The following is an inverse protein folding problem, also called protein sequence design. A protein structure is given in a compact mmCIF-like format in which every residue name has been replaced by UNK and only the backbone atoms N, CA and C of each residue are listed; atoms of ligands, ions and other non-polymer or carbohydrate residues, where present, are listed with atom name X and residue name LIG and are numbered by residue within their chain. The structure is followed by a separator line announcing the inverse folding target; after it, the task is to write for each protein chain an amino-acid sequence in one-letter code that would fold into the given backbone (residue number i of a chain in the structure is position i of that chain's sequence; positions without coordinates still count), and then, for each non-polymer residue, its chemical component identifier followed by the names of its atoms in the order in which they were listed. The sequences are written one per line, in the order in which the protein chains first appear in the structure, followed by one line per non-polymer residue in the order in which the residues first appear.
data_IF_260000645033
#
_entry.id   IF_260000645033
#
_cell.length_a   1.000
_cell.length_b   1.000
_cell.length_c   1.000
_cell.angle_alpha   90.00
_cell.angle_beta   90.00
_cell.angle_gamma   90.00
#
_symmetry.space_group_name_H-M   'P 1'
#
loop_
_entity.id
_entity.type
_entity.pdbx_description
1 polymer ?
#
# COMPACT_ATOMS: atom_id res chain seq x y z
N UNK A 1 22.01 134.64 -22.67
CA UNK A 1 22.85 133.11 -21.85
C UNK A 1 22.44 132.57 -21.11
N UNK A 2 22.06 133.60 -19.92
CA UNK A 2 22.00 133.07 -18.39
C UNK A 2 20.61 131.99 -18.81
N UNK A 3 19.63 132.27 -19.15
CA UNK A 3 18.23 132.06 -19.36
C UNK A 3 18.33 130.01 -20.35
N UNK A 4 19.53 130.54 -21.51
CA UNK A 4 19.84 129.05 -22.07
C UNK A 4 20.15 127.88 -20.56
N UNK A 5 21.61 128.66 -19.92
CA UNK A 5 21.83 127.83 -19.13
C UNK A 5 21.08 127.20 -18.18
N UNK A 6 20.36 128.20 -17.10
CA UNK A 6 18.78 127.68 -16.60
C UNK A 6 18.31 126.26 -17.34
N UNK A 7 17.46 126.03 -18.20
CA UNK A 7 17.09 125.57 -19.37
C UNK A 7 17.46 124.49 -19.66
N UNK A 8 18.99 124.25 -20.14
CA UNK A 8 20.17 123.49 -20.01
C UNK A 8 19.82 121.98 -18.80
N UNK A 9 20.18 123.01 -17.79
CA UNK A 9 19.82 122.39 -16.52
C UNK A 9 18.90 121.64 -15.58
N UNK A 10 17.69 122.43 -16.21
CA UNK A 10 16.12 122.09 -15.96
C UNK A 10 15.77 120.93 -16.59
N UNK A 11 16.96 120.67 -18.34
CA UNK A 11 16.37 119.66 -18.97
C UNK A 11 17.54 118.24 -18.62
N UNK A 12 18.72 118.67 -17.75
CA UNK A 12 19.70 117.78 -17.45
C UNK A 12 18.99 116.90 -16.39
N UNK A 13 18.31 117.76 -15.23
CA UNK A 13 17.84 117.48 -14.10
C UNK A 13 16.74 116.48 -14.56
N UNK A 14 15.68 116.79 -15.66
CA UNK A 14 14.75 115.28 -16.01
C UNK A 14 15.14 113.93 -16.57
N UNK A 15 16.26 114.31 -17.34
CA UNK A 15 16.87 113.29 -17.89
C UNK A 15 17.87 112.55 -16.99
N UNK A 16 18.14 112.85 -16.12
CA UNK A 16 18.46 112.15 -14.85
C UNK A 16 17.48 111.43 -13.76
N UNK A 17 16.34 112.44 -13.70
CA UNK A 17 15.07 111.56 -13.22
C UNK A 17 14.48 110.57 -14.11
N UNK A 18 14.40 110.17 -15.24
CA UNK A 18 14.08 109.37 -16.22
C UNK A 18 14.67 108.66 -16.26
N UNK A 19 16.12 108.91 -16.11
CA UNK A 19 17.08 107.60 -16.31
C UNK A 19 17.25 106.75 -14.97
N UNK A 20 17.15 107.63 -13.93
CA UNK A 20 17.11 106.67 -12.10
C UNK A 20 15.63 105.68 -12.10
N UNK A 21 14.73 106.65 -13.09
CA UNK A 21 13.43 105.35 -13.06
C UNK A 21 13.11 104.34 -13.94
N UNK A 22 13.66 104.43 -15.29
CA UNK A 22 14.56 103.48 -16.69
C UNK A 22 15.17 102.43 -15.78
N UNK A 23 16.01 102.86 -15.11
CA UNK A 23 17.45 101.66 -14.04
C UNK A 23 16.37 101.13 -13.25
N UNK A 24 15.40 102.16 -12.78
CA UNK A 24 14.21 101.11 -11.34
C UNK A 24 13.61 100.33 -12.42
N UNK A 25 12.78 100.56 -12.91
CA UNK A 25 12.00 99.89 -14.13
C UNK A 25 12.91 98.60 -14.61
N UNK A 26 13.80 98.91 -14.98
CA UNK A 26 15.02 97.79 -16.12
C UNK A 26 15.38 96.66 -14.86
N UNK A 27 15.51 97.15 -13.29
CA UNK A 27 16.04 95.90 -12.17
C UNK A 27 14.71 95.27 -11.54
N UNK A 28 13.28 96.26 -11.82
CA UNK A 28 12.23 95.67 -11.34
C UNK A 28 11.43 94.39 -12.24
N UNK A 29 11.73 94.74 -13.46
CA UNK A 29 11.46 93.77 -14.77
C UNK A 29 12.69 92.49 -14.56
N UNK A 30 13.62 92.55 -14.07
CA UNK A 30 14.52 91.69 -14.38
C UNK A 30 14.34 91.02 -13.04
N UNK A 31 13.90 91.30 -12.19
CA UNK A 31 13.27 90.42 -10.84
C UNK A 31 12.28 89.62 -11.40
N UNK A 32 11.05 90.57 -11.70
CA UNK A 32 9.89 89.43 -12.33
C UNK A 32 10.30 88.29 -13.27
N UNK A 33 11.24 88.43 -14.33
CA UNK A 33 11.78 87.65 -15.32
C UNK A 33 12.24 86.49 -13.93
N UNK A 34 13.04 86.73 -13.45
CA UNK A 34 13.27 85.77 -12.31
C UNK A 34 12.71 84.91 -11.40
N UNK A 35 11.73 85.69 -11.16
CA UNK A 35 10.66 85.42 -10.59
C UNK A 35 9.39 84.30 -11.54
N UNK A 36 9.24 84.55 -12.33
CA UNK A 36 8.47 83.40 -13.48
C UNK A 36 9.40 82.38 -13.79
N UNK A 37 10.77 82.36 -14.04
CA UNK A 37 11.60 80.99 -14.17
C UNK A 37 11.56 80.24 -13.07
N UNK A 38 11.29 81.11 -11.97
CA UNK A 38 11.68 79.90 -10.40
C UNK A 38 10.04 79.63 -10.30
N UNK A 39 9.08 80.30 -10.58
CA UNK A 39 7.45 79.56 -10.84
C UNK A 39 7.56 78.34 -11.65
N UNK A 40 7.98 78.66 -12.82
CA UNK A 40 7.90 77.62 -14.23
C UNK A 40 9.11 76.16 -13.59
N UNK A 41 9.79 76.63 -12.88
CA UNK A 41 10.70 75.02 -12.33
C UNK A 41 9.58 74.77 -11.09
N UNK A 42 8.79 75.41 -10.48
CA UNK A 42 8.42 74.88 -9.30
C UNK A 42 7.02 73.84 -9.95
N UNK A 43 6.72 74.58 -11.30
CA UNK A 43 5.49 74.48 -11.62
C UNK A 43 6.10 72.88 -12.69
N UNK A 44 7.09 72.69 -13.32
CA UNK A 44 7.58 71.74 -14.19
C UNK A 44 8.13 70.50 -12.80
N UNK A 45 8.65 70.54 -11.75
CA UNK A 45 8.82 69.95 -10.35
C UNK A 45 7.46 69.32 -10.47
N UNK A 46 6.45 69.91 -9.73
CA UNK A 46 5.06 69.21 -9.21
C UNK A 46 4.37 68.63 -10.96
N UNK A 47 4.68 68.95 -11.99
CA UNK A 47 4.17 67.98 -12.92
C UNK A 47 4.45 66.73 -13.33
N UNK A 48 6.27 66.58 -12.74
CA UNK A 48 6.24 65.11 -12.66
C UNK A 48 5.87 64.93 -11.15
N UNK A 49 6.18 64.73 -10.15
CA UNK A 49 5.72 64.42 -9.54
C UNK A 49 3.79 63.86 -9.37
N UNK A 50 2.77 64.39 -10.02
CA UNK A 50 2.07 64.19 -10.37
C UNK A 50 1.77 63.55 -11.42
N UNK A 51 2.38 62.73 -12.61
CA UNK A 51 2.57 62.28 -13.15
C UNK A 51 3.15 61.02 -12.38
N UNK A 52 3.92 60.63 -11.98
CA UNK A 52 4.86 58.99 -10.80
C UNK A 52 3.56 58.92 -9.90
N UNK A 53 2.57 59.91 -9.25
CA UNK A 53 1.52 59.66 -8.80
C UNK A 53 0.33 59.25 -9.38
N UNK A 54 -0.05 59.41 -9.99
CA UNK A 54 -1.13 58.60 -11.44
C UNK A 54 -0.50 57.35 -12.25
N UNK A 55 0.54 57.19 -12.19
CA UNK A 55 1.03 56.15 -12.75
C UNK A 55 0.73 55.04 -11.62
N UNK A 56 1.05 55.32 -10.05
CA UNK A 56 1.38 54.54 -8.93
C UNK A 56 -0.34 54.22 -8.80
N UNK A 57 -0.80 55.19 -8.84
CA UNK A 57 -2.78 55.20 -8.97
C UNK A 57 -3.29 53.99 -9.62
N UNK A 58 -2.55 54.30 -11.19
CA UNK A 58 -2.96 53.05 -12.01
C UNK A 58 -2.54 51.75 -12.12
N UNK A 59 -1.11 51.93 -11.19
CA UNK A 59 -0.75 49.98 -10.43
C UNK A 59 -1.33 50.13 -9.77
N UNK A 60 -1.90 50.42 -9.04
CA UNK A 60 -3.19 50.27 -7.78
C UNK A 60 -4.29 49.76 -8.01
N UNK A 61 -5.01 50.73 -8.87
CA UNK A 61 -6.47 50.42 -10.09
C UNK A 61 -6.38 49.31 -10.35
N UNK A 62 -5.09 48.41 -11.07
CA UNK A 62 -4.87 47.60 -12.39
C UNK A 62 -4.58 46.32 -10.97
N UNK A 63 -4.39 46.67 -9.58
CA UNK A 63 -4.17 45.32 -8.43
C UNK A 63 -5.43 45.08 -7.85
N UNK A 64 -5.93 46.21 -7.85
CA UNK A 64 -7.44 46.11 -7.10
C UNK A 64 -8.48 45.66 -8.00
N UNK A 65 -8.97 45.83 -9.49
CA UNK A 65 -9.24 45.11 -10.31
C UNK A 65 -8.87 43.40 -10.55
N UNK A 66 -7.58 42.80 -10.51
CA UNK A 66 -7.70 41.71 -9.77
C UNK A 66 -8.05 40.75 -8.39
N UNK A 67 -8.17 41.39 -7.60
CA UNK A 67 -8.14 41.27 -6.16
C UNK A 67 -9.88 40.80 -6.29
N UNK A 68 -10.32 41.66 -7.07
CA UNK A 68 -12.00 41.48 -7.16
C UNK A 68 -12.62 40.22 -7.57
N UNK A 69 -11.55 39.41 -8.64
CA UNK A 69 -11.75 38.26 -8.78
C UNK A 69 -11.37 37.13 -8.06
N UNK A 70 -10.83 37.35 -7.08
CA UNK A 70 -10.22 36.65 -5.64
C UNK A 70 -11.28 35.84 -5.44
N UNK A 71 -12.66 36.61 -5.08
CA UNK A 71 -13.87 35.93 -4.47
C UNK A 71 -14.30 34.61 -5.27
N UNK A 72 -14.25 35.17 -6.62
CA UNK A 72 -14.39 33.91 -7.24
C UNK A 72 -13.74 32.92 -7.54
N UNK A 73 -12.81 33.31 -7.45
CA UNK A 73 -11.22 32.19 -7.58
C UNK A 73 -11.91 31.02 -6.27
N UNK A 74 -11.86 31.75 -5.08
CA UNK A 74 -11.79 30.94 -3.74
C UNK A 74 -13.46 30.37 -4.14
N UNK A 75 -14.31 30.49 -4.66
CA UNK A 75 -15.47 30.35 -5.12
C UNK A 75 -15.81 29.01 -5.58
N UNK A 76 -14.90 29.04 -6.85
CA UNK A 76 -14.83 27.80 -7.60
C UNK A 76 -13.48 26.50 -6.69
N UNK A 77 -12.74 26.84 -6.58
CA UNK A 77 -11.90 25.81 -5.49
C UNK A 77 -12.65 25.06 -4.53
N UNK A 78 -13.81 26.35 -3.49
CA UNK A 78 -14.77 25.21 -2.75
C UNK A 78 -15.75 24.65 -2.76
N UNK A 79 -16.11 24.79 -4.10
CA UNK A 79 -17.12 23.67 -5.10
C UNK A 79 -16.49 22.65 -5.39
N UNK A 80 -14.88 23.05 -5.63
CA UNK A 80 -14.27 21.51 -6.36
C UNK A 80 -13.97 20.62 -4.97
N UNK A 81 -13.64 21.13 -3.75
CA UNK A 81 -13.30 20.76 -2.53
C UNK A 81 -14.76 19.78 -2.05
N UNK A 82 -15.44 20.36 -2.41
CA UNK A 82 -17.20 20.02 -1.72
C UNK A 82 -17.66 18.96 -2.54
N UNK A 83 -17.75 18.62 -4.02
CA UNK A 83 -17.83 17.64 -4.78
C UNK A 83 -16.42 16.34 -4.72
N UNK A 84 -15.25 16.76 -4.28
CA UNK A 84 -14.17 16.10 -4.21
C UNK A 84 -14.54 15.21 -2.67
N UNK A 85 -14.84 15.68 -1.34
CA UNK A 85 -14.81 15.05 -0.52
C UNK A 85 -16.70 14.34 -0.58
N UNK A 86 -17.42 14.64 -1.35
CA UNK A 86 -18.46 13.88 -1.65
C UNK A 86 -18.36 12.21 -2.55
N UNK A 87 -17.21 12.44 -3.38
CA UNK A 87 -16.59 11.46 -3.91
C UNK A 87 -15.86 10.48 -3.29
N UNK A 88 -15.15 11.12 -2.57
CA UNK A 88 -13.95 10.41 -0.77
C UNK A 88 -15.27 9.57 -0.52
N UNK A 89 -16.46 10.36 0.36
CA UNK A 89 -17.34 9.72 0.55
C UNK A 89 -18.22 8.27 0.72
N UNK A 90 -18.20 8.90 -1.12
CA UNK A 90 -19.18 7.87 -1.59
C UNK A 90 -17.95 6.01 -1.92
N UNK A 91 -16.83 6.18 -2.01
CA UNK A 91 -16.22 5.80 -2.56
C UNK A 91 -15.58 4.90 -1.26
N UNK A 92 -15.58 5.36 0.14
CA UNK A 92 -15.30 4.77 1.55
C UNK A 92 -16.52 4.15 1.98
N UNK A 93 -17.76 4.31 1.49
CA UNK A 93 -19.12 3.82 1.18
C UNK A 93 -18.93 2.60 1.10
N UNK A 94 -18.60 2.81 -0.67
CA UNK A 94 -18.79 1.29 -1.27
C UNK A 94 -17.71 0.50 -1.12
N UNK A 95 -16.16 0.76 -0.38
CA UNK A 95 -14.84 0.27 0.14
C UNK A 95 -15.69 -0.82 1.24
N UNK A 96 -16.15 0.09 2.08
CA UNK A 96 -17.01 -0.65 3.47
C UNK A 96 -17.76 -1.21 2.92
N UNK A 97 -18.60 -1.61 2.20
CA UNK A 97 -19.74 -2.70 1.90
C UNK A 97 -19.16 -3.55 0.94
N UNK A 98 -18.15 -3.51 0.08
CA UNK A 98 -17.29 -4.83 -0.23
C UNK A 98 -16.32 -5.15 0.75
N UNK A 99 -15.40 -4.54 1.86
CA UNK A 99 -15.39 -4.88 3.23
C UNK A 99 -15.93 -6.31 3.62
N UNK A 100 -17.28 -6.13 4.12
CA UNK A 100 -17.95 -6.78 4.58
C UNK A 100 -18.70 -7.71 3.74
N UNK A 101 -18.90 -7.69 2.27
CA UNK A 101 -19.13 -8.88 1.80
C UNK A 101 -17.72 -9.92 1.70
N UNK A 102 -16.65 -9.07 1.29
CA UNK A 102 -15.70 -10.13 1.82
C UNK A 102 -15.04 -10.48 3.52
N UNK A 103 -16.02 -10.23 4.29
CA UNK A 103 -15.77 -10.91 5.47
C UNK A 103 -16.34 -12.08 5.32
N UNK A 104 -17.71 -11.71 4.75
CA UNK A 104 -18.61 -12.96 4.91
C UNK A 104 -18.03 -13.68 3.67
N UNK A 105 -18.11 -13.80 2.96
CA UNK A 105 -16.85 -14.68 1.90
C UNK A 105 -15.81 -15.50 3.19
N UNK A 106 -15.04 -15.07 3.86
CA UNK A 106 -13.94 -15.75 4.69
C UNK A 106 -14.60 -16.86 5.73
N UNK A 107 -15.66 -16.22 6.04
CA UNK A 107 -16.21 -17.00 7.50
C UNK A 107 -17.31 -18.07 6.18
N UNK A 108 -17.58 -17.99 5.29
CA UNK A 108 -18.07 -19.00 4.57
C UNK A 108 -16.79 -20.33 4.04
N UNK A 109 -15.87 -19.58 3.58
CA UNK A 109 -14.75 -20.38 3.97
C UNK A 109 -14.20 -21.52 4.82
N UNK A 110 -14.06 -20.26 5.97
CA UNK A 110 -13.60 -21.39 7.06
C UNK A 110 -14.92 -22.24 7.47
N UNK A 111 -15.99 -22.10 7.73
CA UNK A 111 -16.84 -23.04 8.12
C UNK A 111 -17.08 -24.15 6.49
N UNK A 112 -16.75 -24.06 5.28
CA UNK A 112 -16.38 -25.13 4.49
C UNK A 112 -14.88 -25.90 4.76
N UNK A 113 -13.32 -25.36 5.78
CA UNK A 113 -12.65 -25.81 5.78
C UNK A 113 -12.89 -26.91 7.42
N UNK A 114 -13.63 -26.39 7.70
CA UNK A 114 -14.07 -27.26 9.16
C UNK A 114 -14.60 -28.25 8.67
N UNK A 115 -16.07 -28.17 7.84
CA UNK A 115 -16.67 -29.88 7.22
C UNK A 115 -15.80 -30.51 6.41
N UNK A 116 -14.71 -29.63 5.96
CA UNK A 116 -13.80 -30.75 4.85
C UNK A 116 -12.97 -31.48 5.65
N UNK A 117 -12.56 -30.80 6.95
CA UNK A 117 -11.48 -31.72 8.18
C UNK A 117 -11.98 -32.50 8.64
N UNK A 118 -13.43 -32.56 9.35
CA UNK A 118 -14.07 -33.51 9.46
C UNK A 118 -14.20 -34.42 8.67
N UNK A 119 -14.95 -34.31 7.49
CA UNK A 119 -15.27 -35.51 6.48
C UNK A 119 -13.65 -36.37 5.83
N UNK A 120 -12.51 -35.33 6.13
CA UNK A 120 -11.25 -36.24 5.89
C UNK A 120 -10.97 -36.78 7.34
N UNK A 121 -11.33 -36.68 8.38
CA UNK A 121 -11.16 -37.43 9.56
C UNK A 121 -12.04 -38.85 9.76
N UNK A 122 -13.34 -38.50 9.29
CA UNK A 122 -14.21 -39.94 8.85
C UNK A 122 -13.79 -40.97 8.12
N UNK A 123 -13.10 -40.10 6.65
CA UNK A 123 -12.53 -41.04 5.90
C UNK A 123 -11.15 -41.89 5.99
N UNK A 124 -10.55 -40.72 7.05
CA UNK A 124 -9.02 -41.54 7.57
C UNK A 124 -9.41 -43.17 8.58
N UNK A 125 -10.58 -42.37 9.40
CA UNK A 125 -11.15 -43.54 10.42
C UNK A 125 -11.56 -44.76 9.72
N UNK A 126 -12.46 -44.53 8.53
CA UNK A 126 -12.87 -45.89 7.65
C UNK A 126 -11.79 -46.25 6.89
N UNK A 127 -10.80 -45.97 6.80
CA UNK A 127 -9.18 -46.59 6.09
C UNK A 127 -8.76 -47.31 7.18
N UNK A 128 -8.59 -47.03 8.44
CA UNK A 128 -8.64 -47.43 9.64
C UNK A 128 -9.18 -48.86 9.70
N UNK A 129 -10.32 -48.89 9.58
CA UNK A 129 -11.01 -49.87 9.88
C UNK A 129 -11.07 -50.83 8.96
N UNK A 130 -11.21 -50.36 7.54
CA UNK A 130 -10.68 -51.20 6.52
C UNK A 130 -9.29 -51.69 6.87
N UNK A 131 -8.83 -51.49 6.70
CA UNK A 131 -7.52 -52.26 6.85
C UNK A 131 -7.23 -53.14 8.10
N UNK A 132 -7.95 -53.43 9.04
CA UNK A 132 -8.26 -53.85 10.46
C UNK A 132 -8.93 -55.19 9.83
N UNK A 133 -10.06 -54.90 8.99
CA UNK A 133 -10.71 -55.75 8.30
C UNK A 133 -10.20 -56.42 7.11
N UNK A 134 -9.22 -56.18 6.48
CA UNK A 134 -8.41 -56.75 6.01
C UNK A 134 -7.90 -58.04 6.17
N UNK A 135 -7.01 -57.56 7.29
CA UNK A 135 -5.68 -58.38 8.05
C UNK A 135 -6.78 -59.30 9.12
N UNK A 136 -7.97 -59.23 9.16
CA UNK A 136 -8.81 -60.52 9.41
C UNK A 136 -9.28 -61.60 8.74
N UNK A 137 -9.71 -60.90 7.24
CA UNK A 137 -10.24 -61.98 6.32
C UNK A 137 -8.74 -62.28 6.18
N UNK A 138 -7.67 -61.83 5.69
CA UNK A 138 -6.23 -62.63 5.42
C UNK A 138 -6.18 -63.87 6.84
N UNK A 139 -6.31 -63.31 7.86
CA UNK A 139 -6.00 -64.63 8.71
C UNK A 139 -6.98 -65.48 9.16
N UNK A 140 -8.29 -65.29 9.14
CA UNK A 140 -9.24 -66.03 8.50
C UNK A 140 -9.28 -67.21 7.33
N UNK A 141 -8.25 -66.41 6.30
CA UNK A 141 -8.30 -67.71 5.20
C UNK A 141 -7.22 -68.49 5.65
N UNK A 142 -6.21 -68.10 6.36
CA UNK A 142 -4.61 -68.73 6.88
C UNK A 142 -5.20 -69.88 7.70
N UNK A 143 -6.59 -69.37 8.68
CA UNK A 143 -6.91 -70.55 9.55
C UNK A 143 -7.95 -71.47 8.95
N UNK A 144 -8.58 -71.35 7.52
CA UNK A 144 -9.62 -72.49 7.20
C UNK A 144 -8.37 -73.00 5.75
N UNK A 145 -7.44 -72.71 5.74
CA UNK A 145 -6.56 -73.51 4.95
C UNK A 145 -5.72 -74.38 5.81
N UNK A 146 -5.56 -73.90 6.85
CA UNK A 146 -5.04 -74.84 7.77
C UNK A 146 -5.97 -75.80 8.53
N UNK A 147 -7.05 -76.11 8.52
CA UNK A 147 -8.43 -76.35 8.70
C UNK A 147 -8.53 -77.38 7.77
N UNK A 148 -8.15 -76.99 6.28
CA UNK A 148 -8.56 -78.04 5.32
C UNK A 148 -7.62 -78.41 5.61
N UNK A 149 -6.10 -78.34 5.39
CA UNK A 149 -4.99 -79.51 6.00
C UNK A 149 -4.97 -80.56 6.45
N UNK A 150 -5.77 -80.22 7.86
CA UNK A 150 -5.59 -81.46 9.39
C UNK A 150 -7.13 -82.11 8.58
N UNK A 151 -7.83 -81.90 8.13
CA UNK A 151 -9.22 -82.52 7.63
C UNK A 151 -8.59 -83.27 6.99
N UNK A 152 -7.84 -83.07 5.87
CA UNK A 152 -7.58 -84.04 4.97
C UNK A 152 -6.41 -84.96 5.51
N UNK A 153 -5.35 -84.99 5.84
CA UNK A 153 -4.93 -85.74 7.41
C UNK A 153 -5.66 -86.92 7.92
N UNK A 154 -6.76 -86.28 8.73
CA UNK A 154 -7.42 -86.87 9.46
C UNK A 154 -8.46 -87.88 8.34
N UNK A 155 -9.06 -87.41 6.77
CA UNK A 155 -9.76 -88.17 6.29
C UNK A 155 -8.39 -89.43 5.64
N UNK A 156 -7.07 -89.23 5.56
CA UNK A 156 -6.41 -90.13 5.47
C UNK A 156 -5.95 -91.08 6.56
N UNK A 157 -5.83 -90.67 7.57
CA UNK A 157 -5.81 -91.81 8.60
C UNK A 157 -7.29 -92.74 8.70
N UNK A 158 -8.07 -91.72 8.60
CA UNK A 158 -9.78 -93.03 8.52
C UNK A 158 -9.19 -93.89 7.56
N UNK A 159 -9.06 -93.65 6.70
CA UNK A 159 -9.12 -94.72 5.00
C UNK A 159 -8.12 -95.64 5.54
N UNK A 160 -7.36 -95.42 6.39
CA UNK A 160 -5.92 -96.01 6.54
C UNK A 160 -6.43 -97.17 7.93
N UNK A 161 -7.08 -96.48 8.56
CA UNK A 161 -8.00 -97.55 9.12
C UNK A 161 -8.81 -98.34 9.04
N UNK A 162 -10.40 -97.89 8.10
CA UNK A 162 -11.04 -98.77 7.52
C UNK A 162 -10.13 -99.71 6.63
N UNK A 163 -9.14 -99.51 5.85
CA UNK A 163 -8.28 -100.65 5.13
C UNK A 163 -7.61 -101.68 6.20
N UNK A 164 -7.56 -101.24 7.40
CA UNK A 164 -7.19 -102.18 8.43
C UNK A 164 -8.11 -103.08 9.16
N UNK A 165 -9.17 -102.29 9.41
CA UNK A 165 -10.24 -102.89 9.75
C UNK A 165 -10.47 -103.98 9.06
N UNK A 166 -11.35 -103.89 7.67
CA UNK A 166 -11.07 -104.76 6.77
C UNK A 166 -10.43 -105.69 6.43
N UNK A 167 -9.11 -105.53 6.69
CA UNK A 167 -7.73 -107.10 6.53
C UNK A 167 -8.42 -107.81 7.85
N UNK A 168 -8.33 -107.03 8.98
CA UNK A 168 -8.92 -107.80 9.92
C UNK A 168 -9.84 -108.44 9.76
N UNK A 169 -11.09 -108.20 9.54
CA UNK A 169 -12.45 -108.93 9.21
C UNK A 169 -11.84 -109.62 8.00
N UNK A 170 -11.11 -109.70 7.23
CA UNK A 170 -11.00 -110.96 5.81
C UNK A 170 -10.18 -112.31 7.02
N UNK A 171 -9.01 -111.38 7.82
CA UNK A 171 -8.21 -112.17 9.33
C UNK A 171 -9.36 -113.35 9.65
N UNK A 172 -10.16 -112.69 10.54
CA UNK A 172 -11.36 -113.31 11.17
C UNK A 172 -12.34 -114.13 10.36
N UNK A 173 -12.93 -113.57 9.33
CA UNK A 173 -13.10 -114.98 8.64
C UNK A 173 -12.82 -116.37 7.89
N UNK A 174 -11.72 -115.62 7.73
CA UNK A 174 -10.47 -116.61 7.70
C UNK A 174 -10.66 -118.11 8.40
N UNK A 175 -10.20 -117.39 9.90
CA UNK A 175 -9.94 -117.83 11.28
C UNK A 175 -11.29 -118.40 11.82
N UNK A 176 -12.26 -118.47 11.11
CA UNK A 176 -13.85 -118.76 11.31
C UNK A 176 -14.31 -120.04 10.18
N UNK A 177 -13.18 -120.12 9.01
CA UNK A 177 -13.85 -120.82 8.18
C UNK A 177 -12.70 -122.13 8.81
N UNK A 178 -11.47 -121.76 9.28
CA UNK A 178 -10.42 -122.93 9.76
C UNK A 178 -10.81 -123.33 11.29
N UNK A 179 -11.61 -122.70 12.13
CA UNK A 179 -12.08 -123.32 13.17
C UNK A 179 -13.79 -123.78 12.76
N UNK A 180 -14.34 -123.80 11.97
CA UNK A 180 -15.72 -124.66 11.54
C UNK A 180 -14.97 -125.56 10.88
N UNK A 181 -13.62 -125.80 10.19
CA UNK A 181 -12.88 -127.20 9.43
C UNK A 181 -12.39 -128.06 10.90
N UNK A 182 -12.19 -127.38 12.11
CA UNK A 182 -11.60 -128.26 13.36
C UNK A 182 -12.72 -128.73 14.13
N UNK A 183 -14.02 -127.47 13.91
CA UNK A 183 -14.98 -128.19 14.81
C UNK A 183 -15.23 -129.63 14.00
N UNK A 184 -15.49 -130.06 12.28
CA UNK A 184 -15.73 -131.10 12.23
C UNK A 184 -14.76 -132.04 12.06
N UNK A 185 -13.72 -131.61 12.43
CA UNK A 185 -12.55 -132.55 12.45
C UNK A 185 -12.74 -133.21 14.01
N UNK A 186 -12.60 -132.09 15.02
CA UNK A 186 -12.76 -133.03 16.54
C UNK A 186 -13.82 -133.60 17.39
N UNK A 187 -15.40 -133.77 16.80
CA UNK A 187 -16.50 -134.17 17.24
C UNK A 187 -16.92 -135.60 16.91
N UNK A 188 -16.82 -136.86 17.93
CA UNK A 188 -18.11 -137.88 17.62
C UNK A 188 -18.94 -137.64 18.23
N UNK A 189 -20.01 -137.47 17.66
CA UNK A 189 -21.89 -136.91 17.78
C UNK A 189 -22.10 -137.67 19.11
N UNK A 190 -23.15 -136.45 19.82
CA UNK A 190 -24.23 -136.85 19.95
C UNK A 190 -25.13 -135.15 19.80
N UNK A 191 -26.54 -135.35 19.02
CA UNK A 191 -27.45 -134.39 18.87
C UNK A 191 -28.59 -134.93 20.30
N UNK A 192 -29.39 -134.40 20.82
CA UNK A 192 -30.53 -133.59 19.73
C UNK A 192 -31.46 -132.18 20.29
N UNK A 193 -32.22 -131.48 19.21
CA UNK A 193 -33.18 -130.65 19.26
C UNK A 193 -33.28 -129.47 20.09
N UNK A 194 -33.87 -128.37 20.25
CA UNK A 194 -34.97 -128.05 18.26
C UNK A 194 -34.83 -126.73 18.94
N UNK A 195 -35.42 -126.00 17.75
CA UNK A 195 -36.03 -126.07 16.64
C UNK A 195 -36.25 -124.59 15.89
N UNK A 196 -36.31 -123.90 14.54
CA UNK A 196 -37.53 -124.14 13.79
C UNK A 196 -37.04 -123.79 12.20
N UNK A 197 -37.60 -124.77 11.41
CA UNK A 197 -37.66 -124.28 10.19
C UNK A 197 -38.39 -123.34 9.71
N UNK A 198 -37.96 -122.83 8.38
CA UNK A 198 -38.49 -122.15 7.07
C UNK A 198 -37.03 -121.54 6.05
N UNK A 199 -36.95 -122.16 5.16
CA UNK A 199 -37.34 -122.26 3.65
C UNK A 199 -36.90 -121.17 3.16
N UNK A 200 -35.68 -120.85 2.66
CA UNK A 200 -34.75 -121.70 1.50
C UNK A 200 -35.12 -120.53 0.17
N UNK A 201 -34.59 -120.32 -0.62
CA UNK A 201 -33.93 -119.57 -1.95
C UNK A 201 -34.69 -118.27 -2.48
N UNK A 202 -34.38 -117.73 -2.01
CA UNK A 202 -33.79 -116.79 -3.62
C UNK A 202 -32.60 -115.68 -3.60
N UNK A 203 -31.55 -115.77 -4.32
CA UNK A 203 -31.08 -114.82 -5.51
C UNK A 203 -30.54 -113.93 -4.60
N UNK A 204 -29.00 -113.18 -5.03
CA UNK A 204 -28.49 -112.06 -5.46
C UNK A 204 -29.13 -110.49 -5.63
N UNK A 205 -27.66 -109.80 -5.30
CA UNK A 205 -28.01 -107.99 -5.02
C UNK A 205 -28.37 -107.63 -4.09
N UNK A 206 -27.21 -107.25 -3.07
CA UNK A 206 -27.58 -105.99 -2.79
C UNK A 206 -26.10 -105.46 -2.44
N UNK A 207 -25.52 -105.32 -3.74
CA UNK A 207 -24.69 -103.97 -3.99
C UNK A 207 -25.45 -102.72 -3.96
N UNK A 208 -24.86 -101.35 -3.14
CA UNK A 208 -25.08 -100.38 -3.83
C UNK A 208 -26.96 -99.85 -3.16
N UNK A 209 -27.08 -99.83 -1.89
CA UNK A 209 -28.26 -98.81 -1.23
C UNK A 209 -27.94 -98.23 -0.04
N UNK A 210 -26.53 -96.86 -0.13
CA UNK A 210 -26.90 -96.04 0.44
C UNK A 210 -26.42 -94.68 -0.07
N UNK A 211 -26.01 -94.93 -1.54
CA UNK A 211 -25.84 -94.03 -2.48
C UNK A 211 -26.93 -92.72 -2.71
N UNK A 212 -27.69 -93.19 -3.28
CA UNK A 212 -28.73 -92.37 -4.02
C UNK A 212 -29.85 -91.10 -2.95
N UNK A 213 -29.85 -91.50 -2.26
CA UNK A 213 -31.01 -90.21 -1.17
C UNK A 213 -29.77 -89.15 -1.09
N UNK A 214 -28.23 -89.54 -0.64
CA UNK A 214 -27.62 -88.12 -0.51
C UNK A 214 -26.82 -87.24 -1.68
N UNK A 215 -27.79 -88.42 -3.13
CA UNK A 215 -26.92 -87.69 -4.33
C UNK A 215 -28.36 -86.99 -4.43
N UNK A 216 -29.07 -86.95 -4.53
CA UNK A 216 -30.63 -86.20 -4.82
C UNK A 216 -30.63 -85.22 -4.20
N UNK A 217 -30.50 -85.24 -2.49
CA UNK A 217 -30.65 -84.32 -1.49
C UNK A 217 -28.98 -83.17 -1.84
N UNK A 218 -28.28 -84.02 -2.00
CA UNK A 218 -26.87 -83.23 -2.43
C UNK A 218 -27.30 -81.98 -3.45
N UNK A 219 -27.78 -82.62 -4.88
CA UNK A 219 -27.59 -82.23 -6.04
C UNK A 219 -28.84 -80.75 -5.90
N UNK A 220 -29.78 -81.25 -5.04
CA UNK A 220 -31.09 -80.45 -4.59
C UNK A 220 -30.41 -78.47 -3.92
N UNK A 221 -29.48 -79.59 -3.11
CA UNK A 221 -28.76 -78.45 -2.24
C UNK A 221 -27.85 -77.61 -2.89
N UNK A 222 -27.03 -78.22 -4.04
CA UNK A 222 -26.14 -77.84 -4.64
C UNK A 222 -26.84 -76.81 -6.05
N UNK A 223 -27.79 -76.84 -6.14
CA UNK A 223 -29.17 -76.44 -7.03
C UNK A 223 -29.20 -75.47 -6.89
N UNK A 224 -30.05 -75.69 -5.42
CA UNK A 224 -30.54 -74.51 -4.76
C UNK A 224 -29.19 -73.26 -4.04
N UNK A 225 -28.22 -73.47 -3.65
CA UNK A 225 -27.30 -73.18 -3.66
C UNK A 225 -26.34 -72.21 -4.72
N UNK A 226 -26.69 -72.45 -6.23
CA UNK A 226 -26.18 -72.00 -6.96
C UNK A 226 -27.51 -70.78 -7.36
N UNK A 227 -28.56 -71.24 -7.46
CA UNK A 227 -29.60 -70.05 -7.13
C UNK A 227 -29.61 -69.20 -6.38
N UNK A 228 -29.10 -69.30 -5.03
CA UNK A 228 -28.49 -68.37 -4.30
C UNK A 228 -27.39 -67.80 -4.37
N UNK A 229 -26.25 -68.26 -5.22
CA UNK A 229 -25.29 -67.32 -5.82
C UNK A 229 -25.93 -66.29 -6.70
N UNK A 230 -26.71 -67.18 -8.01
CA UNK A 230 -27.00 -65.78 -8.79
C UNK A 230 -27.48 -64.51 -8.64
N UNK A 231 -28.63 -64.79 -7.08
CA UNK A 231 -29.06 -63.29 -6.92
C UNK A 231 -27.25 -61.92 -6.52
N UNK A 232 -26.83 -62.34 -5.41
CA UNK A 232 -25.39 -61.57 -5.30
C UNK A 232 -24.03 -61.41 -6.60
N UNK A 233 -23.95 -62.43 -7.69
CA UNK A 233 -23.46 -62.43 -8.37
C UNK A 233 -23.96 -61.10 -9.41
N UNK A 234 -25.50 -60.89 -9.93
CA UNK A 234 -26.20 -59.97 -10.40
C UNK A 234 -26.49 -58.58 -9.54
N UNK A 235 -25.71 -58.86 -8.59
CA UNK A 235 -25.57 -56.94 -7.49
C UNK A 235 -24.33 -56.79 -7.45
N UNK A 236 -23.59 -57.48 -7.69
CA UNK A 236 -22.09 -57.53 -8.09
C UNK A 236 -21.60 -56.86 -9.18
N UNK A 237 -22.05 -57.36 -10.70
CA UNK A 237 -22.22 -56.51 -11.65
C UNK A 237 -22.77 -55.23 -11.52
N UNK A 238 -24.29 -55.14 -11.15
CA UNK A 238 -25.00 -54.02 -10.90
C UNK A 238 -23.73 -52.81 -10.34
N UNK A 239 -23.33 -53.32 -9.12
CA UNK A 239 -22.60 -52.06 -8.37
C UNK A 239 -20.97 -52.05 -9.58
N UNK A 240 -20.61 -53.23 -9.96
CA UNK A 240 -19.04 -52.82 -10.95
C UNK A 240 -20.00 -51.72 -12.05
N UNK A 241 -20.92 -51.40 -12.66
CA UNK A 241 -21.47 -50.57 -13.25
C UNK A 241 -21.96 -49.12 -12.68
N UNK A 242 -22.59 -49.53 -11.63
CA UNK A 242 -22.92 -48.32 -11.12
C UNK A 242 -21.26 -47.58 -10.66
N UNK A 243 -20.30 -48.13 -9.85
CA UNK A 243 -18.76 -47.45 -9.72
C UNK A 243 -17.87 -46.84 -11.07
N UNK A 244 -18.54 -47.85 -12.02
CA UNK A 244 -17.53 -47.29 -13.58
C UNK A 244 -18.76 -45.78 -13.79
N UNK A 245 -20.09 -45.96 -13.57
CA UNK A 245 -20.61 -44.19 -14.30
C UNK A 245 -20.24 -43.26 -13.08
N UNK A 246 -19.94 -43.79 -11.34
CA UNK A 246 -19.98 -42.22 -10.66
C UNK A 246 -17.99 -42.09 -10.93
N UNK A 247 -17.51 -43.13 -11.03
CA UNK A 247 -15.82 -42.99 -11.85
C UNK A 247 -15.80 -42.42 -12.65
N UNK A 248 -16.77 -42.28 -13.81
CA UNK A 248 -16.64 -41.93 -15.27
C UNK A 248 -17.27 -40.10 -15.00
N UNK A 249 -18.56 -39.55 -14.14
CA UNK A 249 -19.14 -38.69 -13.42
C UNK A 249 -18.22 -38.16 -13.08
N UNK A 250 -17.11 -38.35 -12.00
CA UNK A 250 -16.30 -38.00 -11.03
C UNK A 250 -14.91 -37.31 -11.96
N UNK A 251 -14.83 -37.88 -12.90
CA UNK A 251 -13.78 -36.92 -13.83
C UNK A 251 -14.15 -36.20 -14.62
N UNK A 252 -15.55 -36.02 -15.09
CA UNK A 252 -16.02 -35.16 -15.61
C UNK A 252 -15.98 -33.73 -14.80
N UNK A 253 -16.56 -33.96 -13.90
CA UNK A 253 -16.95 -32.93 -12.70
C UNK A 253 -15.32 -32.51 -12.37
N UNK A 254 -14.44 -33.22 -12.16
CA UNK A 254 -12.79 -32.83 -11.99
C UNK A 254 -12.72 -32.14 -13.41
N UNK A 255 -12.49 -32.72 -14.42
CA UNK A 255 -12.07 -31.66 -15.96
C UNK A 255 -13.30 -30.64 -15.76
N UNK A 256 -14.47 -30.21 -15.78
CA UNK A 256 -15.14 -29.22 -15.70
C UNK A 256 -14.37 -28.14 -14.37
N UNK A 257 -14.05 -28.62 -13.05
CA UNK A 257 -13.53 -27.95 -12.22
C UNK A 257 -12.22 -27.28 -12.76
N UNK A 258 -11.25 -28.39 -13.34
CA UNK A 258 -10.05 -27.72 -13.94
C UNK A 258 -9.94 -26.55 -14.47
N UNK A 259 -10.95 -26.75 -15.98
CA UNK A 259 -11.66 -25.60 -16.79
C UNK A 259 -12.04 -24.20 -16.40
N UNK A 260 -12.96 -24.12 -14.90
CA UNK A 260 -13.34 -23.15 -14.23
C UNK A 260 -12.09 -22.45 -13.66
N UNK A 261 -11.17 -23.50 -12.97
CA UNK A 261 -9.97 -22.65 -12.10
C UNK A 261 -9.09 -22.50 -13.41
N UNK A 262 -8.86 -22.65 -14.31
CA UNK A 262 -7.87 -22.18 -15.56
C UNK A 262 -8.92 -20.76 -16.30
N UNK A 263 -10.11 -20.55 -16.24
CA UNK A 263 -10.46 -19.11 -16.67
C UNK A 263 -10.69 -18.75 -16.04
N UNK A 264 -10.75 -18.48 -14.07
CA UNK A 264 -10.33 -17.77 -13.38
C UNK A 264 -9.02 -16.79 -13.10
N UNK A 265 -8.06 -17.97 -13.88
CA UNK A 265 -6.42 -18.06 -13.43
C UNK A 265 -6.51 -16.40 -14.84
N UNK A 266 -7.01 -16.45 -15.46
CA UNK A 266 -6.86 -16.13 -17.42
C UNK A 266 -7.87 -14.48 -16.52
N UNK A 267 -8.71 -14.58 -15.83
CA UNK A 267 -8.83 -13.52 -15.41
C UNK A 267 -8.47 -12.80 -14.83
N UNK A 268 -7.73 -13.53 -13.61
CA UNK A 268 -7.14 -12.61 -12.74
C UNK A 268 -5.72 -12.14 -13.18
N UNK A 269 -4.87 -13.24 -14.40
CA UNK A 269 -3.76 -12.34 -15.10
C UNK A 269 -4.19 -11.41 -15.27
N UNK A 270 -5.41 -11.15 -16.26
CA UNK A 270 -5.36 -10.13 -17.13
C UNK A 270 -6.33 -8.88 -16.43
N UNK A 271 -6.88 -8.33 -15.03
CA UNK A 271 -7.01 -7.90 -14.23
C UNK A 271 -5.33 -7.27 -13.42
N UNK A 272 -4.21 -8.00 -13.38
CA UNK A 272 -2.68 -7.98 -12.96
C UNK A 272 -2.12 -7.35 -14.11
N UNK A 273 -2.22 -7.51 -15.15
CA UNK A 273 -1.24 -6.86 -16.33
C UNK A 273 -2.40 -5.08 -16.70
N UNK A 274 -3.85 -5.61 -16.19
CA UNK A 274 -3.85 -3.52 -16.47
C UNK A 274 -3.58 -3.13 -15.61
N UNK A 275 -3.51 -3.60 -14.45
CA UNK A 275 -2.86 -3.08 -12.82
C UNK A 275 -1.82 -2.33 -12.96
N UNK A 276 -0.82 -3.59 -13.37
CA UNK A 276 0.37 -2.97 -14.14
C UNK A 276 0.65 -1.88 -14.91
N UNK A 277 0.20 -1.84 -15.94
CA UNK A 277 -0.12 -0.85 -16.83
C UNK A 277 -0.05 0.51 -16.40
N UNK A 278 -1.66 0.30 -15.28
CA UNK A 278 -2.13 1.70 -14.55
C UNK A 278 -1.19 1.92 -13.52
N UNK A 279 -0.14 1.86 -12.56
CA UNK A 279 0.73 1.98 -11.81
C UNK A 279 1.77 2.14 -12.45
N UNK A 280 2.27 1.66 -13.69
CA UNK A 280 3.49 2.28 -14.61
C UNK A 280 3.31 3.54 -15.09
N UNK A 281 1.90 4.08 -15.66
CA UNK A 281 1.25 5.04 -15.39
C UNK A 281 1.22 6.45 -14.89
N UNK A 282 1.05 5.80 -13.71
CA UNK A 282 0.81 6.69 -12.38
C UNK A 282 2.36 6.73 -12.18
N UNK A 283 3.02 5.93 -11.52
CA UNK A 283 4.55 6.11 -11.70
C UNK A 283 5.48 7.13 -12.80
N UNK A 284 5.60 6.72 -14.21
CA UNK A 284 5.26 8.09 -14.92
C UNK A 284 5.38 9.37 -14.67
N UNK A 285 4.03 9.40 -14.31
CA UNK A 285 3.74 11.12 -13.62
C UNK A 285 4.11 11.48 -12.76
N UNK A 286 4.12 10.79 -12.21
CA UNK A 286 5.06 11.23 -10.52
C UNK A 286 6.05 11.84 -10.70
N UNK A 287 6.87 10.52 -11.24
CA UNK A 287 8.57 11.45 -11.41
C UNK A 287 8.71 12.42 -12.87
N UNK A 288 7.87 12.58 -13.68
CA UNK A 288 7.58 13.63 -14.77
C UNK A 288 7.42 15.05 -13.58
N UNK A 289 6.51 14.74 -12.60
CA UNK A 289 5.97 16.31 -11.52
C UNK A 289 7.09 15.86 -10.72
N UNK A 290 7.81 15.65 -10.22
CA UNK A 290 9.03 15.66 -9.25
C UNK A 290 10.25 16.38 -10.07
N UNK A 291 10.55 15.88 -11.04
CA UNK A 291 11.49 16.41 -11.98
C UNK A 291 10.87 17.47 -12.41
N UNK A 292 9.55 17.82 -12.68
CA UNK A 292 9.50 19.40 -12.52
C UNK A 292 9.89 20.12 -11.74
N UNK A 293 9.77 19.83 -10.18
CA UNK A 293 9.63 20.78 -9.20
C UNK A 293 10.84 20.85 -8.71
N UNK A 294 12.16 19.74 -9.59
CA UNK A 294 13.26 19.86 -8.91
C UNK A 294 14.04 21.24 -9.74
N UNK A 295 13.54 21.24 -11.06
CA UNK A 295 14.00 22.03 -12.12
C UNK A 295 13.68 23.63 -11.39
N UNK A 296 12.16 23.67 -11.26
CA UNK A 296 11.68 24.56 -10.11
C UNK A 296 12.45 25.28 -9.26
N UNK A 297 12.46 24.49 -8.42
CA UNK A 297 13.46 24.84 -7.08
C UNK A 297 15.07 24.85 -7.11
N UNK A 298 15.77 24.60 -8.26
CA UNK A 298 16.53 24.80 -9.21
C UNK A 298 16.97 25.92 -9.81
N UNK A 299 15.88 26.23 -10.19
CA UNK A 299 15.70 27.81 -10.57
C UNK A 299 15.19 29.17 -9.82
N UNK A 300 14.71 28.86 -8.73
CA UNK A 300 14.85 29.86 -8.03
C UNK A 300 16.28 29.66 -6.76
N UNK A 301 16.42 28.65 -6.01
CA UNK A 301 17.91 28.88 -5.75
C UNK A 301 18.90 29.18 -6.46
N UNK A 302 19.18 29.48 -7.86
CA UNK A 302 19.99 29.96 -8.65
C UNK A 302 19.29 31.80 -8.60
N UNK A 303 18.21 31.73 -8.50
CA UNK A 303 18.05 33.84 -8.44
C UNK A 303 18.36 33.81 -6.74
N UNK A 304 17.82 32.84 -5.72
CA UNK A 304 17.98 33.87 -4.28
C UNK A 304 20.11 33.83 -4.83
N UNK A 305 20.66 32.80 -4.84
CA UNK A 305 22.08 32.68 -4.82
C UNK A 305 22.63 34.29 -5.23
N UNK A 306 22.10 34.71 -6.68
CA UNK A 306 21.96 35.99 -7.10
C UNK A 306 21.49 36.99 -6.55
N UNK A 307 20.36 37.10 -6.12
CA UNK A 307 20.09 38.30 -4.60
C UNK A 307 20.72 38.38 -3.94
N UNK A 308 21.25 37.21 -3.53
CA UNK A 308 22.46 37.20 -1.90
C UNK A 308 23.85 37.95 -2.43
N UNK A 309 23.91 37.89 -3.48
CA UNK A 309 25.37 38.44 -3.95
C UNK A 309 25.37 39.38 -4.15
N UNK A 310 23.79 39.97 -4.95
CA UNK A 310 24.13 41.64 -4.91
C UNK A 310 23.94 42.46 -3.45
N UNK A 311 23.00 41.74 -2.82
CA UNK A 311 23.33 42.35 -1.79
C UNK A 311 24.46 42.31 -0.87
N UNK A 312 25.44 41.34 -0.94
CA UNK A 312 26.64 41.61 -0.25
C UNK A 312 27.58 42.36 -0.76
N UNK A 313 27.80 42.68 -2.51
CA UNK A 313 28.41 43.93 -2.98
C UNK A 313 28.06 45.17 -2.67
N UNK A 314 26.60 45.24 -2.67
CA UNK A 314 25.89 46.66 -1.88
C UNK A 314 26.12 46.89 -0.51
N UNK A 315 26.60 45.72 0.18
CA UNK A 315 26.87 45.82 2.01
C UNK A 315 28.49 46.40 1.54
N UNK A 316 29.55 45.86 0.82
CA UNK A 316 30.53 46.30 0.31
C UNK A 316 31.04 47.48 0.01
N UNK A 317 29.91 47.61 -0.86
CA UNK A 317 29.94 49.02 -1.31
C UNK A 317 29.63 50.29 -0.31
N UNK A 318 28.67 49.80 0.18
CA UNK A 318 28.12 50.71 1.33
C UNK A 318 29.40 51.19 3.07
N UNK A 319 29.85 50.08 2.74
CA UNK A 319 31.26 49.78 4.69
C UNK A 319 32.06 50.90 3.63
N UNK A 320 32.86 50.49 2.38
CA UNK A 320 33.94 51.24 1.86
C UNK A 320 33.23 52.80 1.44
N UNK A 321 31.92 53.17 1.25
CA UNK A 321 31.33 54.65 1.13
C UNK A 321 31.49 55.14 3.09
N UNK A 322 31.19 54.39 3.89
CA UNK A 322 31.19 54.62 4.94
C UNK A 322 32.64 54.97 5.64
N UNK A 323 33.93 54.42 5.08
CA UNK A 323 34.98 54.43 5.54
C UNK A 323 35.55 56.12 4.99
N UNK A 324 34.98 55.94 3.62
CA UNK A 324 35.36 57.62 2.59
C UNK A 324 35.34 58.62 3.68
N UNK A 325 33.06 58.38 3.92
CA UNK A 325 33.00 59.78 4.68
C UNK A 325 33.37 60.30 5.90
N UNK A 326 34.24 58.69 6.74
CA UNK A 326 34.42 59.22 8.08
C UNK A 326 36.05 59.68 7.19
N UNK A 327 36.83 59.49 6.71
CA UNK A 327 38.24 59.63 6.44
C UNK A 327 38.05 61.14 5.80
N UNK A 328 37.01 61.83 5.21
CA UNK A 328 36.29 63.05 5.32
C UNK A 328 35.54 63.77 5.81
N UNK A 329 35.28 63.21 7.19
CA UNK A 329 34.84 63.99 8.36
C UNK A 329 35.69 64.32 9.14
N UNK A 330 37.00 63.36 9.24
CA UNK A 330 37.92 63.45 10.06
C UNK A 330 38.89 64.65 9.17
N UNK A 331 38.95 64.72 7.71
CA UNK A 331 39.39 65.67 7.59
C UNK A 331 39.52 66.92 7.67
N UNK A 332 37.99 67.05 7.40
CA UNK A 332 37.16 68.20 7.74
C UNK A 332 37.06 69.03 9.14
N UNK A 333 37.50 68.19 10.22
CA UNK A 333 37.75 68.25 11.24
C UNK A 333 38.85 68.89 11.92
N UNK A 334 39.93 68.41 11.31
CA UNK A 334 41.54 68.94 11.27
C UNK A 334 41.51 70.34 10.61
N UNK A 335 40.68 70.67 9.05
CA UNK A 335 41.06 71.70 8.97
C UNK A 335 40.21 72.57 9.87
N UNK A 336 38.87 72.60 10.44
CA UNK A 336 38.08 73.42 10.95
C UNK A 336 39.10 73.78 12.52
N UNK A 337 39.67 72.58 13.10
CA UNK A 337 40.92 72.96 14.19
C UNK A 337 42.12 73.70 14.14
N UNK A 338 42.23 73.45 12.29
CA UNK A 338 43.54 74.75 12.13
C UNK A 338 42.99 75.95 11.90
N UNK A 339 41.48 76.28 10.90
CA UNK A 339 40.90 77.38 11.10
C UNK A 339 41.14 78.13 12.66
N UNK A 340 40.66 77.29 13.70
CA UNK A 340 39.80 78.05 15.14
C UNK A 340 41.69 78.61 15.62
N UNK A 341 43.10 77.67 15.37
CA UNK A 341 44.12 78.35 16.08
C UNK A 341 44.28 79.33 14.87
N UNK A 342 44.28 79.60 14.08
CA UNK A 342 44.43 80.94 12.75
C UNK A 342 43.71 82.28 13.38
N UNK A 343 43.11 82.04 13.86
CA UNK A 343 42.06 83.21 14.78
C UNK A 343 42.41 84.00 16.31
N UNK A 344 43.37 83.91 16.65
CA UNK A 344 44.07 84.54 18.24
C UNK A 344 44.92 85.75 16.92
N UNK A 345 44.39 86.73 17.12
CA UNK A 345 44.55 87.96 16.16
C UNK A 345 46.30 88.66 17.61
N UNK A 346 47.07 88.10 17.52
CA UNK A 346 47.93 88.93 18.42
C UNK A 346 48.64 89.93 17.95
N UNK A 347 47.77 90.96 17.25
CA UNK A 347 48.23 92.52 17.30
C UNK A 347 47.10 93.35 16.64
N UNK A 348 46.74 93.84 17.54
CA UNK A 348 45.69 95.11 16.82
C UNK A 348 45.82 95.78 18.28
N UNK A 349 46.50 97.24 18.43
CA UNK A 349 46.53 97.93 19.29
C UNK A 349 45.22 99.33 18.95
N UNK A 350 44.15 99.13 18.46
CA UNK A 350 42.97 99.31 17.35
C UNK A 350 41.74 99.53 18.23
N UNK A 351 41.59 100.65 18.98
CA UNK A 351 40.00 100.35 19.78
C UNK A 351 38.89 100.33 19.41
N UNK A 352 38.83 99.60 18.13
CA UNK A 352 37.54 99.07 17.69
C UNK A 352 37.13 98.35 16.82
N UNK A 353 37.28 96.80 17.25
CA UNK A 353 36.53 95.71 16.44
C UNK A 353 35.58 94.85 16.56
N UNK A 354 34.32 95.43 16.42
CA UNK A 354 32.86 94.71 16.85
C UNK A 354 32.75 93.38 16.65
N UNK A 355 31.82 92.60 17.00
CA UNK A 355 32.02 91.34 17.17
C UNK A 355 31.41 90.48 15.74
N UNK A 356 31.49 89.12 15.62
CA UNK A 356 30.97 88.55 15.59
C UNK A 356 31.05 86.53 15.74
N UNK A 357 30.59 86.83 17.09
CA UNK A 357 30.50 85.37 17.71
C UNK A 357 29.03 85.20 18.42
N UNK A 358 28.30 85.08 17.52
CA UNK A 358 26.62 84.40 17.97
C UNK A 358 26.74 83.39 16.47
N UNK A 359 27.12 81.99 17.23
CA UNK A 359 25.81 81.21 17.51
C UNK A 359 26.79 80.74 19.30
N UNK A 360 25.65 80.71 20.28
CA UNK A 360 25.38 80.38 21.82
C UNK A 360 25.21 79.32 21.28
N UNK A 361 25.95 77.74 21.58
CA UNK A 361 25.49 76.35 22.07
C UNK A 361 24.56 76.64 23.54
N UNK A 362 23.16 75.78 22.42
CA UNK A 362 22.45 75.62 23.66
C UNK A 362 22.44 74.21 24.73
N UNK A 363 22.17 74.51 25.47
CA UNK A 363 22.64 73.21 27.21
C UNK A 363 22.35 72.07 26.40
N UNK A 364 23.53 70.85 26.94
CA UNK A 364 23.15 69.63 27.49
C UNK A 364 21.95 69.69 28.48
N UNK A 365 21.29 68.62 28.77
CA UNK A 365 20.44 68.47 29.68
C UNK A 365 19.81 66.89 29.11
N UNK A 366 20.08 65.82 30.03
CA UNK A 366 19.30 64.56 30.33
C UNK A 366 19.10 63.61 29.43
N UNK A 367 19.24 62.34 30.75
CA UNK A 367 19.54 60.88 30.27
C UNK A 367 20.55 60.08 29.11
N UNK A 368 21.38 59.92 30.13
CA UNK A 368 21.99 58.37 29.40
C UNK A 368 21.57 57.53 30.62
N UNK A 369 20.23 56.56 30.40
CA UNK A 369 20.27 54.93 30.90
C UNK A 369 20.02 54.01 30.33
N UNK A 370 21.42 53.79 29.75
CA UNK A 370 21.96 52.33 28.78
C UNK A 370 22.12 51.39 29.83
N UNK A 371 20.74 50.68 30.63
CA UNK A 371 21.04 49.11 30.72
C UNK A 371 21.75 48.42 30.03
N UNK A 372 22.71 48.34 30.60
CA UNK A 372 23.75 47.15 30.31
C UNK A 372 23.17 45.69 31.23
N UNK A 373 22.85 44.90 30.50
CA UNK A 373 22.77 43.13 31.16
C UNK A 373 22.92 42.19 30.67
N UNK A 374 23.94 42.04 31.14
CA UNK A 374 25.45 40.92 30.65
C UNK A 374 24.33 39.39 30.14
N UNK A 375 25.00 39.05 28.98
CA UNK A 375 24.40 37.51 28.81
C UNK A 375 25.53 36.94 28.09
N UNK A 376 25.94 36.24 28.95
CA UNK A 376 26.52 34.89 29.04
C UNK A 376 26.32 34.03 30.21
N UNK A 377 25.95 33.09 30.03
CA UNK A 377 26.19 31.81 30.73
C UNK A 377 25.61 30.71 29.83
N UNK A 378 26.54 29.92 29.23
CA UNK A 378 26.24 28.45 28.33
C UNK A 378 25.94 27.18 29.77
N UNK A 379 24.83 26.66 29.44
CA UNK A 379 25.05 25.05 30.15
C UNK A 379 24.21 24.26 29.49
N UNK A 380 24.20 23.05 29.65
CA UNK A 380 24.07 22.16 27.65
C UNK A 380 22.70 21.14 28.63
N UNK A 381 22.02 20.33 27.24
CA UNK A 381 21.20 19.17 27.09
C UNK A 381 19.96 19.80 27.69
N UNK A 382 19.13 18.50 27.24
CA UNK A 382 17.84 18.63 26.96
C UNK A 382 16.84 17.93 27.35
N UNK A 383 15.28 18.16 26.77
CA UNK A 383 14.83 17.23 25.99
C UNK A 383 13.51 17.54 24.90
N UNK A 384 13.98 16.79 23.71
CA UNK A 384 13.04 16.18 22.95
C UNK A 384 11.55 17.23 22.47
N UNK A 385 11.51 17.07 21.37
CA UNK A 385 10.29 16.57 20.25
C UNK A 385 8.94 17.27 20.41
N UNK A 386 8.57 18.09 20.15
CA UNK A 386 7.39 17.71 18.81
C UNK A 386 7.52 18.80 17.74
N UNK A 387 7.34 18.32 16.48
CA UNK A 387 7.10 19.18 15.33
C UNK A 387 5.63 19.51 15.00
N UNK A 388 5.41 20.42 14.83
CA UNK A 388 4.39 20.61 13.60
C UNK A 388 4.57 22.27 12.95
N UNK A 389 5.40 22.10 12.01
CA UNK A 389 5.34 23.63 10.34
C UNK A 389 4.65 22.98 9.77
N UNK A 390 3.42 23.68 9.83
CA UNK A 390 2.21 23.62 8.43
C UNK A 390 3.11 24.02 7.44
N UNK A 391 2.71 23.49 6.28
CA UNK A 391 3.21 23.96 4.71
C UNK A 391 2.33 24.04 4.37
N UNK A 392 1.93 25.44 3.91
CA UNK A 392 0.95 25.78 2.86
C UNK A 392 1.31 25.50 1.42
N UNK A 393 1.21 24.96 0.46
CA UNK A 393 1.67 25.48 -0.70
C UNK A 393 1.05 26.42 -1.77
N UNK A 394 1.81 27.57 -2.11
CA UNK A 394 1.45 28.81 -2.93
C UNK A 394 1.19 27.97 -4.47
N UNK A 395 0.00 28.37 -4.92
CA UNK A 395 -0.58 27.98 -6.05
C UNK A 395 0.66 28.63 -7.84
N UNK A 396 0.91 27.83 -7.90
CA UNK A 396 2.16 28.20 -9.28
C UNK A 396 0.87 28.10 -10.24
N UNK A 397 0.08 28.73 -11.00
CA UNK A 397 -0.92 28.78 -12.38
C UNK A 397 0.30 28.76 -13.63
N UNK A 398 -0.07 27.93 -14.41
CA UNK A 398 0.60 28.04 -15.70
C UNK A 398 -0.09 26.99 -16.81
N UNK A 399 -0.98 27.68 -16.84
CA UNK A 399 -1.94 26.76 -18.26
C UNK A 399 -1.58 26.91 -19.63
N UNK A 400 -1.23 26.03 -20.22
CA UNK A 400 -0.78 26.02 -21.77
C UNK A 400 -1.19 24.87 -22.24
N UNK A 401 -2.13 25.39 -23.29
CA UNK A 401 -3.00 24.50 -24.13
C UNK A 401 -2.47 24.32 -25.58
N UNK A 402 -2.34 23.19 -26.27
CA UNK A 402 -1.83 22.78 -27.22
C UNK A 402 -0.33 21.98 -27.36
#
# INVERSE_FOLDING_TARGET
LEKLQLDKDAASRACQKDRQYIEKLETELSNCYQEIDYLQDQLNIRNVEANIMGEHIHGLELKLTELEKFPERVRVMDNALMRSDSQCWLLMEEVQSKEEELQKAALQIEKLESVTLDMQCEIESLKLDLTTLEQRLFDAESFSQHTAEYKVRIEKQLGEHELQLQEAWKTIDHLEGENKQLKKEYLPGRAPKQSSSTGVEQLDKTVEHDGHANYERGHEILEKMGKQNEEPELIIEQLKVELREQKLKAKEDAEDLTQEMAELRYQITGMLEEEYKRRSCIEQAAIQQIQQLEAQVSKEQRKLSGALRQLQESHELADTQATEIKKLKDALGRLNSAMNLGRVCKSCSCGFCPMLVELSNCSIEGSLDLRSSDASNIDETPPENQALVEWHPDEASDGAAV
#
